data_IF_132019433508
#
_entry.id   IF_132019433508
#
_cell.length_a   1.000
_cell.length_b   1.000
_cell.length_c   1.000
_cell.angle_alpha   90.00
_cell.angle_beta   90.00
_cell.angle_gamma   90.00
#
_symmetry.space_group_name_H-M   'P 1'
#
loop_
_entity.id
_entity.type
_entity.pdbx_description
1 polymer ?
#
# COMPACT_ATOMS: atom_id res chain seq x y z
N UNK A 1 -20.86 17.08 4.58
CA UNK A 1 -22.22 15.91 3.40
C UNK A 1 -21.70 14.87 3.54
N UNK A 2 -22.26 13.65 3.78
CA UNK A 2 -21.82 11.99 3.47
C UNK A 2 -21.59 11.57 4.54
N UNK A 3 -20.94 12.24 5.43
CA UNK A 3 -20.11 11.62 6.58
C UNK A 3 -21.15 10.67 7.66
N UNK A 4 -20.80 9.58 8.14
CA UNK A 4 -21.82 8.82 8.94
C UNK A 4 -21.09 9.48 10.27
N UNK A 5 -22.29 9.09 11.06
CA UNK A 5 -22.34 9.66 12.61
C UNK A 5 -23.43 9.14 13.56
N UNK A 6 -23.44 8.69 14.77
CA UNK A 6 -23.44 7.79 15.57
C UNK A 6 -23.84 8.25 16.41
N UNK A 7 -24.60 7.78 17.10
CA UNK A 7 -25.52 7.99 18.91
C UNK A 7 -25.39 6.59 19.75
N UNK A 8 -25.16 6.53 21.09
CA UNK A 8 -25.71 5.54 21.97
C UNK A 8 -27.33 5.47 22.53
N UNK A 9 -27.94 4.98 22.04
CA UNK A 9 -29.07 4.64 22.89
C UNK A 9 -29.30 3.71 23.53
N UNK A 10 -29.60 3.82 24.75
CA UNK A 10 -29.16 2.76 26.33
C UNK A 10 -27.76 1.81 25.50
N UNK A 11 -28.09 0.67 24.76
CA UNK A 11 -27.20 -0.51 24.76
C UNK A 11 -26.99 -0.90 23.26
N UNK A 12 -27.47 0.19 22.31
CA UNK A 12 -27.63 0.18 20.94
C UNK A 12 -26.96 1.31 20.25
N UNK A 13 -26.11 1.24 19.21
CA UNK A 13 -25.63 2.13 18.46
C UNK A 13 -26.50 2.52 17.17
N UNK A 14 -26.88 3.72 17.19
CA UNK A 14 -27.97 4.39 16.04
C UNK A 14 -26.97 5.06 14.76
N UNK A 15 -26.52 4.46 13.82
CA UNK A 15 -26.40 4.92 12.87
C UNK A 15 -27.06 6.07 11.74
N UNK A 16 -26.17 6.99 11.51
CA UNK A 16 -27.28 7.74 10.32
C UNK A 16 -26.00 8.54 9.76
N UNK A 17 -26.28 9.09 8.91
CA UNK A 17 -25.93 9.83 7.17
C UNK A 17 -26.08 10.97 7.77
N UNK A 18 -25.32 12.13 7.69
CA UNK A 18 -25.33 13.44 7.37
C UNK A 18 -25.79 14.12 6.41
N UNK A 19 -26.64 14.95 5.96
CA UNK A 19 -27.14 15.44 4.80
C UNK A 19 -26.86 16.66 4.62
N UNK A 20 -27.03 17.49 5.28
CA UNK A 20 -27.02 19.06 5.57
C UNK A 20 -26.42 19.40 6.96
N UNK A 21 -25.18 19.88 6.29
CA UNK A 21 -24.56 20.48 7.81
C UNK A 21 -24.12 21.98 7.72
N UNK A 22 -25.49 22.52 8.70
CA UNK A 22 -25.11 24.11 8.63
C UNK A 22 -23.95 24.48 9.69
N UNK A 23 -23.48 25.12 9.72
CA UNK A 23 -22.73 26.38 10.70
C UNK A 23 -23.76 27.19 11.54
N UNK A 24 -24.12 27.03 12.79
CA UNK A 24 -25.22 28.03 13.69
C UNK A 24 -24.05 28.85 14.12
N UNK A 25 -22.61 28.83 14.69
CA UNK A 25 -21.66 29.75 15.29
C UNK A 25 -20.53 29.23 15.84
N UNK A 26 -19.86 30.00 16.54
CA UNK A 26 -18.83 29.87 17.05
C UNK A 26 -18.96 29.54 18.74
N UNK A 27 -18.31 29.06 19.46
CA UNK A 27 -18.35 29.24 20.94
C UNK A 27 -16.77 28.44 22.07
N UNK A 28 -16.50 28.98 22.84
CA UNK A 28 -15.71 28.63 23.62
C UNK A 28 -15.74 27.87 24.59
N UNK A 29 -15.17 26.87 24.56
CA UNK A 29 -15.20 25.83 25.68
C UNK A 29 -13.89 25.48 26.28
N UNK A 30 -14.02 25.20 27.61
CA UNK A 30 -12.17 24.92 27.87
C UNK A 30 -11.20 25.90 27.56
N UNK A 31 -10.91 27.15 27.57
CA UNK A 31 -10.34 27.90 26.19
C UNK A 31 -10.14 27.21 24.93
N UNK A 32 -11.04 26.28 24.12
CA UNK A 32 -10.78 26.13 23.03
C UNK A 32 -12.09 26.30 21.91
N UNK A 33 -12.01 26.95 21.16
CA UNK A 33 -12.87 27.47 19.97
C UNK A 33 -13.52 26.18 19.27
N UNK A 34 -15.10 25.99 19.57
CA UNK A 34 -15.55 24.74 18.95
C UNK A 34 -16.57 25.77 18.20
N UNK A 35 -17.21 24.53 17.14
CA UNK A 35 -18.31 25.13 16.45
C UNK A 35 -18.97 23.88 16.52
N UNK A 36 -20.58 24.93 16.43
CA UNK A 36 -21.82 24.44 16.46
C UNK A 36 -22.64 24.83 14.90
N UNK A 37 -22.76 23.16 14.94
CA UNK A 37 -23.23 22.96 13.53
C UNK A 37 -25.11 22.22 13.86
N UNK A 38 -26.19 22.54 12.94
CA UNK A 38 -26.99 21.88 12.60
C UNK A 38 -27.34 20.82 12.01
N UNK A 39 -26.65 19.52 11.88
CA UNK A 39 -27.06 18.76 11.20
C UNK A 39 -28.07 17.50 10.69
N UNK A 40 -28.54 17.55 9.34
CA UNK A 40 -30.28 17.17 9.15
C UNK A 40 -29.64 15.83 8.21
N UNK A 41 -29.98 14.33 9.37
CA UNK A 41 -29.44 13.59 8.61
C UNK A 41 -30.60 13.22 7.22
N UNK A 42 -29.83 12.22 6.47
CA UNK A 42 -30.71 11.63 4.91
C UNK A 42 -31.71 10.68 5.49
N UNK A 43 -31.94 10.29 5.92
CA UNK A 43 -32.80 9.11 6.83
C UNK A 43 -32.71 9.93 8.67
N UNK A 44 -34.20 10.30 9.00
CA UNK A 44 -34.25 10.40 10.52
C UNK A 44 -34.99 9.08 11.45
N UNK A 45 -33.56 8.10 11.75
CA UNK A 45 -34.06 7.11 12.53
C UNK A 45 -34.85 7.48 13.47
N UNK A 46 -35.98 7.11 13.70
CA UNK A 46 -36.77 7.10 14.52
C UNK A 46 -36.64 6.85 16.40
N UNK A 47 -35.71 6.29 16.52
CA UNK A 47 -34.61 5.86 17.38
C UNK A 47 -33.97 7.39 18.19
N UNK A 48 -33.62 8.47 17.31
CA UNK A 48 -33.10 9.70 17.28
C UNK A 48 -34.12 10.66 18.20
N UNK A 49 -35.49 10.11 18.43
CA UNK A 49 -36.84 11.06 19.41
C UNK A 49 -36.36 10.72 20.62
N UNK A 50 -35.60 10.11 21.02
CA UNK A 50 -35.28 9.52 22.56
C UNK A 50 -33.72 10.26 23.26
N UNK A 51 -33.38 10.96 22.47
CA UNK A 51 -31.92 11.57 22.18
C UNK A 51 -32.36 12.66 23.72
N UNK A 52 -31.50 13.00 24.53
CA UNK A 52 -31.60 14.15 25.20
C UNK A 52 -30.56 15.23 25.12
N UNK A 53 -31.26 16.03 25.35
CA UNK A 53 -29.43 17.71 24.49
C UNK A 53 -28.29 17.22 25.19
N UNK A 54 -28.08 17.48 24.35
CA UNK A 54 -26.10 17.36 24.84
C UNK A 54 -25.40 16.04 24.54
N UNK A 55 -26.61 14.69 24.25
CA UNK A 55 -26.11 13.71 24.01
C UNK A 55 -24.95 13.49 22.90
N UNK A 56 -23.95 12.69 23.26
CA UNK A 56 -22.44 13.22 22.77
C UNK A 56 -22.91 12.04 21.17
N UNK A 57 -22.18 12.50 20.03
CA UNK A 57 -22.16 11.82 19.10
C UNK A 57 -20.70 11.91 18.65
N UNK A 58 -20.76 10.43 17.67
CA UNK A 58 -19.72 10.20 17.18
C UNK A 58 -19.63 9.97 15.74
N UNK A 59 -18.38 9.88 15.16
CA UNK A 59 -18.31 10.02 13.53
C UNK A 59 -17.96 8.34 13.70
N UNK A 60 -18.42 8.05 12.80
CA UNK A 60 -18.11 6.60 12.22
C UNK A 60 -17.74 6.03 10.97
N UNK A 61 -17.67 7.19 10.01
CA UNK A 61 -17.13 7.36 8.45
C UNK A 61 -16.81 8.79 8.53
N UNK A 62 -15.77 8.73 7.92
CA UNK A 62 -15.36 9.73 6.77
C UNK A 62 -15.40 9.52 5.26
N UNK A 63 -16.42 10.57 5.16
CA UNK A 63 -17.13 10.06 3.58
C UNK A 63 -15.15 10.56 2.53
N UNK A 64 -14.35 12.00 3.21
CA UNK A 64 -13.92 12.75 2.59
C UNK A 64 -12.37 11.88 2.09
N UNK A 65 -12.35 10.72 3.38
CA UNK A 65 -10.96 10.37 3.45
C UNK A 65 -11.10 8.76 3.02
N UNK A 66 -12.25 8.54 2.85
CA UNK A 66 -13.12 7.54 2.17
C UNK A 66 -12.41 7.08 -0.03
N UNK A 67 -12.70 8.30 0.32
CA UNK A 67 -12.72 9.22 -1.38
C UNK A 67 -11.21 9.80 -1.65
N UNK A 68 -10.13 10.28 -0.58
CA UNK A 68 -8.82 9.91 -0.50
C UNK A 68 -8.14 8.94 -0.77
N UNK A 69 -8.93 7.43 0.10
CA UNK A 69 -7.96 6.30 -0.18
C UNK A 69 -8.43 5.67 -1.74
N UNK A 70 -9.65 6.29 -2.20
CA UNK A 70 -9.80 5.40 -3.68
C UNK A 70 -8.59 6.00 -5.04
N UNK A 71 -7.98 7.05 -4.59
CA UNK A 71 -7.54 7.72 -5.40
C UNK A 71 -5.89 7.07 -5.59
N UNK A 72 -5.55 7.24 -6.41
CA UNK A 72 -3.60 6.95 -7.18
C UNK A 72 -2.54 7.15 -5.97
N UNK A 73 -3.00 8.85 -5.59
CA UNK A 73 -2.42 9.04 -4.36
C UNK A 73 -2.09 8.41 -3.05
N UNK A 74 -2.59 7.35 -2.70
CA UNK A 74 -2.99 6.28 -1.59
C UNK A 74 -2.53 4.95 -2.02
N UNK A 75 -2.05 4.74 -3.06
CA UNK A 75 -0.94 3.95 -3.20
C UNK A 75 0.15 3.73 -2.86
N UNK A 76 0.48 3.10 -1.72
CA UNK A 76 1.97 2.60 -1.25
C UNK A 76 2.55 1.68 -2.28
N UNK A 77 3.66 1.76 -2.97
CA UNK A 77 4.68 0.46 -3.56
C UNK A 77 5.68 0.49 -2.63
N UNK A 78 5.98 -0.76 -2.50
CA UNK A 78 7.40 -1.43 -1.52
C UNK A 78 8.58 -0.96 -3.13
N UNK A 79 9.33 -0.16 -2.35
CA UNK A 79 10.76 -0.32 -3.17
C UNK A 79 11.32 -1.68 -3.43
N UNK A 80 12.36 -1.71 -4.45
CA UNK A 80 12.98 -2.99 -4.48
C UNK A 80 14.44 -2.31 -5.46
N UNK A 81 15.66 -2.79 -4.97
CA UNK A 81 16.95 -2.53 -5.63
C UNK A 81 17.11 -3.90 -6.13
N UNK A 82 17.75 -4.15 -7.66
CA UNK A 82 18.18 -5.01 -8.22
C UNK A 82 19.53 -4.83 -8.40
N UNK A 83 20.30 -6.08 -8.05
CA UNK A 83 21.73 -6.12 -8.59
C UNK A 83 21.51 -7.49 -9.15
N UNK A 84 22.23 -7.12 -10.79
CA UNK A 84 22.51 -8.04 -11.78
C UNK A 84 23.81 -8.38 -12.30
N UNK A 85 24.11 -9.94 -12.13
CA UNK A 85 25.35 -10.34 -12.76
C UNK A 85 24.52 -11.41 -13.93
N UNK A 86 25.84 -10.55 -15.08
CA UNK A 86 25.47 -11.05 -16.48
C UNK A 86 26.89 -11.52 -16.32
N UNK A 87 26.90 -13.22 -17.08
CA UNK A 87 27.76 -13.84 -17.38
C UNK A 87 28.12 -14.90 -18.57
N UNK A 88 28.56 -15.56 -19.55
CA UNK A 88 28.34 -15.96 -20.77
C UNK A 88 27.58 -17.64 -20.34
N UNK A 89 27.75 -17.95 -18.91
CA UNK A 89 27.05 -19.35 -18.69
C UNK A 89 25.64 -19.45 -17.62
N UNK A 90 25.60 -17.64 -17.18
CA UNK A 90 24.81 -17.77 -15.90
C UNK A 90 24.36 -15.89 -15.70
N UNK A 91 22.87 -15.83 -15.47
CA UNK A 91 22.16 -14.81 -15.12
C UNK A 91 21.92 -14.89 -13.74
N UNK A 92 22.39 -14.04 -12.84
CA UNK A 92 21.99 -13.56 -11.18
C UNK A 92 21.15 -12.36 -11.51
N UNK A 93 20.06 -12.52 -10.71
CA UNK A 93 19.04 -11.44 -10.34
C UNK A 93 18.92 -11.58 -8.80
N UNK A 94 19.24 -10.77 -8.01
CA UNK A 94 19.56 -10.70 -6.74
C UNK A 94 17.91 -9.30 -6.76
N UNK A 95 17.16 -9.11 -6.07
CA UNK A 95 16.37 -8.17 -5.23
C UNK A 95 16.33 -8.67 -4.05
N UNK A 96 16.24 -6.93 -3.80
CA UNK A 96 16.46 -6.78 -2.42
C UNK A 96 15.53 -5.41 -1.71
N UNK A 97 14.10 -5.63 -0.94
CA UNK A 97 12.65 -4.74 -0.69
C UNK A 97 13.87 -3.32 0.28
N UNK A 98 12.65 -2.94 -0.04
CA UNK A 98 12.93 -1.43 1.14
C UNK A 98 12.88 -2.01 2.87
N UNK A 99 13.16 -2.99 3.07
CA UNK A 99 12.56 -3.95 4.38
C UNK A 99 13.84 -4.72 4.59
N UNK A 100 14.95 -4.48 3.38
CA UNK A 100 15.91 -5.27 3.62
C UNK A 100 16.26 -6.61 3.06
N UNK A 101 14.92 -7.46 2.99
CA UNK A 101 14.16 -9.03 2.63
C UNK A 101 15.23 -9.06 0.93
N UNK A 102 16.14 -10.16 1.05
CA UNK A 102 16.86 -10.22 -0.05
C UNK A 102 16.85 -11.47 -0.94
N UNK A 103 16.34 -12.03 -2.14
CA UNK A 103 16.26 -12.90 -2.91
C UNK A 103 17.17 -12.95 -3.79
N UNK A 104 17.58 -14.07 -4.27
CA UNK A 104 18.43 -14.55 -5.81
C UNK A 104 17.45 -15.99 -6.56
N UNK A 105 17.44 -15.54 -7.52
CA UNK A 105 17.23 -16.23 -9.22
C UNK A 105 17.99 -16.05 -10.21
N UNK A 106 18.54 -17.63 -10.38
CA UNK A 106 19.23 -17.65 -11.73
C UNK A 106 18.35 -18.17 -12.59
N UNK A 107 19.48 -17.72 -13.87
CA UNK A 107 18.89 -18.46 -15.69
C UNK A 107 20.27 -19.00 -16.14
N UNK A 108 20.11 -20.21 -16.43
CA UNK A 108 21.44 -20.92 -16.75
C UNK A 108 21.25 -20.40 -18.15
N UNK A 109 22.65 -20.26 -18.81
CA UNK A 109 22.74 -20.11 -20.20
C UNK A 109 23.13 -21.17 -21.16
N UNK A 110 23.69 -21.46 -22.26
CA UNK A 110 24.49 -20.36 -22.50
C UNK A 110 23.95 -19.32 -23.34
N UNK A 111 24.79 -17.89 -22.96
CA UNK A 111 24.51 -16.65 -23.25
C UNK A 111 25.16 -16.03 -24.71
N UNK A 112 24.47 -15.72 -25.75
CA UNK A 112 25.60 -15.55 -26.68
C UNK A 112 25.63 -13.56 -26.64
N UNK A 113 26.93 -13.74 -26.88
CA UNK A 113 27.44 -12.31 -26.94
C UNK A 113 26.14 -11.25 -27.88
N UNK A 114 25.80 -10.34 -27.34
CA UNK A 114 25.34 -9.31 -28.03
C UNK A 114 25.75 -8.56 -29.41
N UNK A 115 25.23 -8.48 -30.53
CA UNK A 115 25.25 -7.74 -31.71
C UNK A 115 25.38 -6.43 -31.22
N UNK A 116 24.65 -5.83 -30.25
CA UNK A 116 24.54 -4.46 -29.37
C UNK A 116 24.55 -4.24 -28.19
N UNK A 117 25.62 -4.32 -27.73
CA UNK A 117 25.95 -4.51 -26.46
C UNK A 117 25.20 -3.63 -25.60
N UNK A 118 25.20 -2.10 -25.49
CA UNK A 118 24.63 -1.03 -24.64
C UNK A 118 22.62 -1.64 -25.22
N UNK A 119 22.74 -1.55 -26.11
CA UNK A 119 21.13 -1.66 -26.42
C UNK A 119 20.35 -3.21 -25.48
N UNK A 120 20.82 -4.17 -25.80
CA UNK A 120 20.97 -5.20 -24.61
C UNK A 120 20.89 -5.33 -22.98
N UNK A 121 21.87 -4.12 -22.78
CA UNK A 121 21.98 -3.92 -20.92
C UNK A 121 20.68 -2.86 -20.67
N UNK A 122 20.20 -2.03 -21.85
CA UNK A 122 19.03 -1.31 -21.44
C UNK A 122 17.96 -1.99 -21.80
N UNK A 123 18.07 -2.89 -22.52
CA UNK A 123 16.56 -4.05 -22.04
C UNK A 123 16.44 -5.03 -20.91
N UNK A 124 17.62 -5.03 -20.91
CA UNK A 124 17.52 -5.76 -19.40
C UNK A 124 17.13 -4.68 -18.59
N UNK A 125 17.78 -4.14 -18.41
CA UNK A 125 17.69 -2.63 -17.16
C UNK A 125 15.74 -2.14 -17.31
N UNK A 126 15.58 -1.96 -18.54
CA UNK A 126 14.11 -1.32 -19.04
C UNK A 126 12.95 -2.75 -17.85
N UNK A 127 13.64 -3.91 -18.72
CA UNK A 127 12.28 -4.90 -17.98
C UNK A 127 12.25 -5.76 -16.79
N UNK A 128 13.34 -5.00 -16.42
CA UNK A 128 13.39 -4.94 -14.30
C UNK A 128 12.67 -4.33 -13.85
N UNK A 129 12.96 -2.60 -14.45
CA UNK A 129 11.84 -1.60 -13.86
C UNK A 129 10.15 -1.87 -13.98
N UNK A 130 10.22 -2.28 -14.70
CA UNK A 130 8.62 -2.74 -15.34
C UNK A 130 8.01 -4.15 -14.19
N UNK A 131 7.53 -3.39 -13.49
CA UNK A 131 6.59 -4.34 -12.38
C UNK A 131 5.62 -3.70 -12.51
N UNK A 132 4.69 -3.36 -13.61
CA UNK A 132 3.55 -3.15 -13.35
C UNK A 132 2.17 -3.35 -11.99
N UNK A 133 2.16 -4.67 -12.00
CA UNK A 133 0.61 -4.48 -11.38
C UNK A 133 0.71 -5.05 -10.27
N UNK A 134 2.16 -5.08 -9.30
CA UNK A 134 2.52 -5.48 -8.68
C UNK A 134 2.53 -4.51 -7.44
N UNK A 135 2.82 -5.03 -6.09
CA UNK A 135 2.58 -4.03 -5.00
C UNK A 135 4.49 -3.35 -5.17
N UNK A 136 5.22 -3.40 -6.15
CA UNK A 136 6.92 -3.14 -5.88
C UNK A 136 6.73 -2.34 -6.80
N UNK A 137 7.71 -1.36 -7.23
CA UNK A 137 7.94 -0.34 -7.77
C UNK A 137 9.74 -0.43 -7.62
N UNK A 138 10.34 -0.18 -8.80
CA UNK A 138 12.25 -0.48 -8.87
C UNK A 138 12.53 1.31 -8.28
N UNK A 139 13.77 0.78 -7.11
CA UNK A 139 14.13 2.04 -7.04
C UNK A 139 15.43 2.15 -8.10
N UNK A 140 15.84 1.30 -8.00
CA UNK A 140 17.50 0.89 -8.62
C UNK A 140 17.46 -0.55 -9.10
N UNK A 141 18.71 -0.42 -10.58
CA UNK A 141 19.33 -1.60 -11.09
C UNK A 141 20.62 -1.25 -11.41
N UNK A 142 21.43 -1.95 -10.65
CA UNK A 142 23.09 -2.17 -10.66
C UNK A 142 23.51 -3.53 -11.57
N UNK A 143 24.20 -3.01 -12.85
CA UNK A 143 24.31 -4.10 -13.46
C UNK A 143 25.48 -4.07 -13.54
N UNK A 144 26.11 -5.26 -13.40
CA UNK A 144 27.50 -5.92 -13.49
C UNK A 144 27.57 -7.03 -14.07
N UNK A 145 27.67 -6.36 -15.51
CA UNK A 145 28.05 -7.28 -16.97
C UNK A 145 29.00 -6.56 -17.31
N UNK A 146 30.88 -7.23 -17.53
CA UNK A 146 31.77 -7.28 -18.14
C UNK A 146 31.59 -6.98 -19.51
N UNK A 147 31.11 -8.01 -20.30
CA UNK A 147 30.36 -7.68 -21.52
C UNK A 147 28.94 -8.12 -21.64
N UNK A 148 28.29 -7.51 -22.23
CA UNK A 148 27.02 -7.68 -22.48
C UNK A 148 26.55 -9.16 -23.74
N UNK A 149 25.89 -9.88 -22.70
CA UNK A 149 25.29 -11.25 -23.34
C UNK A 149 24.00 -10.93 -23.78
N UNK A 150 23.12 -11.14 -24.65
CA UNK A 150 21.81 -11.37 -25.21
C UNK A 150 21.05 -12.64 -24.06
N UNK A 151 20.23 -11.93 -23.46
CA UNK A 151 19.40 -12.65 -22.92
C UNK A 151 17.86 -12.52 -23.60
N UNK A 152 17.17 -13.67 -23.60
CA UNK A 152 15.53 -13.64 -24.52
C UNK A 152 14.61 -12.99 -23.36
N UNK A 153 14.12 -12.33 -24.17
CA UNK A 153 13.24 -11.21 -23.06
C UNK A 153 12.15 -11.89 -22.16
N UNK A 154 11.49 -13.11 -23.03
CA UNK A 154 10.76 -14.52 -22.27
C UNK A 154 10.96 -15.00 -21.03
N UNK A 155 12.42 -14.98 -21.41
CA UNK A 155 12.89 -15.82 -20.09
C UNK A 155 13.65 -14.65 -18.96
N UNK A 156 13.83 -13.68 -19.17
CA UNK A 156 14.17 -12.68 -18.74
C UNK A 156 12.45 -12.08 -17.99
N UNK A 157 11.88 -12.25 -18.51
CA UNK A 157 10.22 -11.84 -17.97
C UNK A 157 9.82 -12.89 -16.56
N UNK A 158 9.93 -13.95 -17.09
CA UNK A 158 9.71 -15.62 -16.05
C UNK A 158 10.85 -15.18 -14.53
N UNK A 159 12.16 -15.22 -15.31
CA UNK A 159 12.60 -14.61 -14.18
C UNK A 159 12.52 -13.50 -13.12
N UNK A 160 12.53 -12.63 -13.47
CA UNK A 160 11.77 -11.54 -13.24
C UNK A 160 10.75 -12.02 -12.04
N UNK A 161 9.44 -12.46 -12.79
CA UNK A 161 8.39 -13.02 -12.18
C UNK A 161 8.86 -13.85 -10.73
N UNK A 162 9.53 -14.63 -11.25
CA UNK A 162 10.27 -15.55 -10.66
C UNK A 162 10.78 -15.01 -8.93
N UNK A 163 11.89 -14.16 -9.42
CA UNK A 163 12.24 -13.31 -8.04
C UNK A 163 11.54 -12.53 -7.07
N UNK A 164 10.18 -12.21 -8.13
CA UNK A 164 9.34 -11.15 -7.20
C UNK A 164 8.15 -12.17 -6.41
N UNK A 165 7.72 -12.94 -6.85
CA UNK A 165 7.01 -14.12 -6.43
C UNK A 165 7.81 -14.77 -5.13
N UNK A 166 9.45 -14.96 -5.13
CA UNK A 166 10.09 -15.77 -4.03
C UNK A 166 10.59 -14.34 -3.13
N UNK A 167 10.20 -13.08 -4.01
CA UNK A 167 10.83 -11.97 -2.60
C UNK A 167 9.43 -11.86 -1.57
N UNK A 168 8.40 -11.77 -2.52
CA UNK A 168 6.88 -11.70 -1.44
C UNK A 168 6.28 -12.91 -0.68
N UNK A 169 7.22 -13.97 -1.35
CA UNK A 169 6.77 -15.23 -0.05
C UNK A 169 8.22 -14.74 1.01
N UNK A 170 9.19 -14.42 1.10
CA UNK A 170 10.39 -14.58 1.80
C UNK A 170 9.84 -12.98 2.67
N UNK A 171 9.33 -12.15 2.16
CA UNK A 171 8.90 -10.87 2.88
C UNK A 171 7.92 -11.25 3.63
N UNK A 172 6.92 -12.32 3.55
CA UNK A 172 5.80 -12.91 4.43
C UNK A 172 6.88 -13.20 5.85
N UNK A 173 7.29 -14.71 5.26
CA UNK A 173 7.97 -14.98 6.16
C UNK A 173 8.89 -14.41 7.02
N UNK A 174 9.65 -13.26 7.00
CA UNK A 174 10.17 -12.06 7.53
C UNK A 174 9.61 -11.38 8.16
N UNK A 175 8.16 -11.49 7.92
CA UNK A 175 7.21 -10.14 8.44
C UNK A 175 7.49 -10.78 10.49
N UNK A 176 7.37 -9.68 11.23
CA UNK A 176 7.19 -9.69 12.39
C UNK A 176 6.11 -9.98 13.60
N UNK A 177 5.84 -11.24 13.57
CA UNK A 177 4.82 -11.66 13.95
C UNK A 177 4.64 -11.04 15.62
N UNK A 178 3.58 -10.47 15.75
CA UNK A 178 3.17 -9.59 17.28
C UNK A 178 3.19 -10.95 18.10
N UNK A 179 3.49 -11.13 19.24
CA UNK A 179 3.10 -11.85 20.23
C UNK A 179 1.95 -11.45 21.03
N UNK A 180 1.34 -12.22 21.56
CA UNK A 180 0.07 -11.91 22.32
C UNK A 180 1.05 -12.09 23.92
N UNK A 181 -0.02 -10.70 24.47
CA UNK A 181 0.80 -10.28 26.00
C UNK A 181 0.17 -11.44 26.73
N UNK A 182 1.14 -12.40 27.86
CA UNK A 182 0.72 -12.92 28.70
C UNK A 182 -0.61 -12.95 29.02
N UNK A 183 -1.27 -13.85 29.60
CA UNK A 183 -2.63 -14.01 30.05
C UNK A 183 -2.38 -13.10 31.77
N UNK A 184 -2.94 -12.03 31.75
CA UNK A 184 -2.65 -11.54 33.01
C UNK A 184 -3.67 -12.25 34.01
N UNK A 185 -3.48 -12.80 35.13
CA UNK A 185 -4.35 -12.71 36.41
C UNK A 185 -4.52 -11.57 37.39
N UNK A 186 -6.18 -11.87 36.92
CA UNK A 186 -6.25 -10.70 37.90
C UNK A 186 -6.59 -10.55 39.59
#
# INVERSE_FOLDING_TARGET
>A
NGDGLNVQIKREVVGFRANICELKGEFEEEGEKRWRYRVEPNEMPAALSRLRPNHPLNRNLDHNWQQALLKTSAERRIGIQWQVALREDHLSLNATSEEGVSVMVGLDGPFGAANKPEQALDQLRDLLIQLGTTIYHAQDVELDAPQAFFVPNSQLKALRRDAIEALTEARIQAHPRGGRKAETTP
#
